data_IF_962084678772
#
_entry.id   IF_962084678772
#
_cell.length_a   1.000
_cell.length_b   1.000
_cell.length_c   1.000
_cell.angle_alpha   90.00
_cell.angle_beta   90.00
_cell.angle_gamma   90.00
#
_symmetry.space_group_name_H-M   'P 1'
#
loop_
_entity.id
_entity.type
_entity.pdbx_description
1 polymer ?
#
# COMPACT_ATOMS: atom_id res chain seq x y z
N UNK A 1 10.67 19.49 -4.35
CA UNK A 1 11.32 20.08 -3.91
C UNK A 1 12.36 18.83 -2.98
N UNK A 2 11.66 18.39 -1.86
CA UNK A 2 12.27 17.16 -1.14
C UNK A 2 12.13 16.19 -1.92
N UNK A 3 11.37 15.49 -2.21
CA UNK A 3 10.87 14.10 -3.15
C UNK A 3 11.75 13.75 -4.08
N UNK A 4 11.84 15.32 -4.90
CA UNK A 4 12.17 14.90 -6.29
C UNK A 4 14.47 14.97 -6.17
N UNK A 5 14.61 14.95 -4.80
CA UNK A 5 16.07 14.74 -4.78
C UNK A 5 16.16 13.25 -4.38
N UNK A 6 15.45 12.54 -3.83
CA UNK A 6 15.31 11.06 -3.80
C UNK A 6 15.83 10.29 -5.39
N UNK A 7 16.65 9.42 -5.20
CA UNK A 7 16.57 8.24 -6.08
C UNK A 7 15.38 7.40 -6.08
N UNK A 8 14.77 7.57 -5.39
CA UNK A 8 13.52 6.26 -4.69
C UNK A 8 12.44 6.57 -3.59
N UNK A 9 11.68 6.28 -3.41
CA UNK A 9 10.59 5.99 -2.37
C UNK A 9 9.98 4.90 -1.99
N UNK A 10 10.62 4.52 -0.90
CA UNK A 10 10.09 3.25 -0.15
C UNK A 10 8.65 3.66 1.06
N UNK A 11 7.79 3.49 0.48
CA UNK A 11 6.45 3.14 1.89
C UNK A 11 6.06 2.17 2.53
N UNK A 12 6.54 1.62 3.66
CA UNK A 12 6.66 0.48 4.48
C UNK A 12 5.02 0.01 4.97
N UNK A 13 5.21 -1.18 5.18
CA UNK A 13 3.82 -1.41 5.69
C UNK A 13 3.38 -1.04 7.00
N UNK A 14 2.26 -1.01 8.06
CA UNK A 14 1.21 -0.63 8.87
C UNK A 14 0.21 -0.59 8.98
N UNK A 15 -0.34 0.31 9.56
CA UNK A 15 -1.84 -0.20 10.31
C UNK A 15 -2.90 0.33 9.20
N UNK A 16 -4.08 -0.38 9.42
CA UNK A 16 -5.13 -0.12 8.16
C UNK A 16 -5.22 1.63 7.80
N UNK A 17 -5.25 2.09 6.52
CA UNK A 17 -5.33 3.00 5.80
C UNK A 17 -6.94 3.84 6.35
N UNK A 18 -6.66 4.69 6.35
CA UNK A 18 -8.03 5.60 7.36
C UNK A 18 -9.46 5.30 6.11
N UNK A 19 -10.52 4.78 5.99
CA UNK A 19 -11.78 4.77 5.17
C UNK A 19 -12.14 5.37 4.21
N UNK A 20 -12.21 6.56 4.97
CA UNK A 20 -12.41 7.71 4.37
C UNK A 20 -12.01 8.52 3.41
N UNK A 21 -10.51 8.24 3.15
CA UNK A 21 -9.17 8.33 2.14
C UNK A 21 -9.90 7.71 1.27
N UNK A 22 -10.95 6.65 1.10
CA UNK A 22 -11.18 5.63 -0.09
C UNK A 22 -12.69 5.88 -0.23
N UNK A 23 -13.53 6.94 0.29
CA UNK A 23 -14.82 7.06 0.33
C UNK A 23 -15.66 6.13 0.77
N UNK A 24 -15.24 5.29 2.05
CA UNK A 24 -15.84 4.38 3.04
C UNK A 24 -16.03 4.72 3.98
N UNK A 25 -17.04 4.32 5.03
CA UNK A 25 -17.46 3.96 6.34
C UNK A 25 -16.60 3.20 7.18
N UNK A 26 -16.10 3.27 8.38
CA UNK A 26 -15.42 2.27 8.64
C UNK A 26 -16.13 0.93 9.24
N UNK A 27 -15.61 -0.16 8.89
CA UNK A 27 -16.09 -1.18 9.23
C UNK A 27 -15.45 -1.38 11.29
N UNK A 28 -16.57 -2.11 11.82
CA UNK A 28 -16.24 -2.25 12.98
C UNK A 28 -15.09 -2.88 13.68
N UNK A 29 -14.38 -3.77 12.54
CA UNK A 29 -13.12 -4.65 12.68
C UNK A 29 -11.77 -3.86 12.12
N UNK A 30 -11.95 -2.55 12.08
CA UNK A 30 -11.41 -1.49 11.26
C UNK A 30 -10.32 -1.36 12.22
N UNK A 31 -8.96 -1.49 12.26
CA UNK A 31 -8.13 -0.97 13.20
C UNK A 31 -8.22 1.10 13.71
N UNK A 32 -7.62 1.27 14.43
CA UNK A 32 -7.44 2.78 14.90
C UNK A 32 -6.65 3.42 13.55
N UNK A 33 -7.30 4.50 13.43
CA UNK A 33 -6.78 5.35 11.66
C UNK A 33 -5.22 5.42 12.22
N UNK A 34 -4.25 5.86 11.31
CA UNK A 34 -2.95 6.64 11.75
C UNK A 34 -2.77 7.58 10.96
N UNK A 35 -4.06 8.69 11.48
CA UNK A 35 -4.53 9.79 10.32
C UNK A 35 -3.40 10.82 9.48
N UNK A 36 -2.14 10.69 10.81
CA UNK A 36 -1.18 11.75 10.46
C UNK A 36 -0.14 11.07 9.31
N UNK A 37 -0.50 9.52 9.55
CA UNK A 37 0.63 9.31 8.94
C UNK A 37 0.12 8.45 7.53
N UNK A 38 -1.53 8.34 7.26
CA UNK A 38 -2.13 8.63 6.22
C UNK A 38 -1.71 10.13 5.27
N UNK A 39 -1.86 10.78 5.74
CA UNK A 39 -1.59 12.08 5.15
C UNK A 39 -0.87 12.56 4.58
N UNK A 40 0.92 12.34 5.39
CA UNK A 40 2.21 12.45 4.68
C UNK A 40 2.34 11.85 4.31
N UNK A 41 2.18 10.36 4.24
CA UNK A 41 2.81 8.90 2.84
C UNK A 41 1.53 9.66 1.78
N UNK A 42 0.82 10.08 2.24
CA UNK A 42 -0.34 10.33 0.67
C UNK A 42 0.41 11.38 -0.08
N UNK A 43 0.75 12.36 0.72
CA UNK A 43 1.30 13.67 0.11
C UNK A 43 3.30 13.31 -0.42
N UNK A 44 3.39 12.37 -0.01
CA UNK A 44 4.59 11.95 -0.60
C UNK A 44 4.96 11.32 -1.62
N UNK A 45 3.16 10.10 -1.76
CA UNK A 45 3.21 9.25 -2.84
C UNK A 45 2.94 10.20 -3.94
N UNK A 46 2.06 11.33 -3.60
CA UNK A 46 1.53 12.73 -5.09
C UNK A 46 2.83 12.91 -5.49
N UNK A 47 3.60 13.64 -4.06
CA UNK A 47 4.75 13.96 -5.27
C UNK A 47 5.78 13.33 -5.70
N UNK A 48 5.82 12.17 -5.45
CA UNK A 48 7.05 10.74 -6.26
C UNK A 48 6.30 10.59 -7.49
N UNK A 49 5.35 10.75 -7.51
CA UNK A 49 4.45 10.05 -8.96
C UNK A 49 4.51 11.65 -9.89
N UNK A 50 4.13 12.99 -8.91
CA UNK A 50 4.04 14.15 -10.01
C UNK A 50 5.90 14.64 -10.71
N UNK A 51 6.77 13.73 -9.51
CA UNK A 51 8.10 14.26 -9.70
C UNK A 51 9.11 12.96 -10.70
N UNK A 52 8.45 11.72 -10.98
CA UNK A 52 8.58 10.49 -11.64
C UNK A 52 9.79 9.86 -10.99
N UNK A 53 9.16 9.88 -9.43
CA UNK A 53 10.62 9.47 -8.30
C UNK A 53 10.25 7.88 -8.81
N UNK A 54 10.55 6.95 -8.84
CA UNK A 54 10.64 5.57 -8.95
C UNK A 54 10.44 5.14 -7.55
N UNK A 55 8.85 4.42 -6.93
CA UNK A 55 8.47 4.37 -5.78
C UNK A 55 8.15 2.79 -5.39
N UNK A 56 8.35 1.99 -4.82
CA UNK A 56 7.98 0.95 -3.83
C UNK A 56 6.95 0.72 -2.50
N UNK A 57 5.68 0.33 -3.10
CA UNK A 57 4.86 0.30 -1.64
C UNK A 57 4.86 -1.06 -1.29
N UNK A 58 4.92 -1.40 0.07
CA UNK A 58 5.12 -2.59 0.45
C UNK A 58 3.91 -3.29 1.50
N UNK A 59 3.08 -4.08 1.55
CA UNK A 59 2.00 -4.13 2.18
C UNK A 59 0.50 -2.91 2.16
N UNK A 60 0.90 -2.15 3.28
CA UNK A 60 0.13 -0.90 3.37
C UNK A 60 0.39 0.02 2.32
N UNK A 61 1.63 -0.22 1.94
CA UNK A 61 2.49 0.96 0.92
C UNK A 61 1.38 0.85 -0.20
N UNK A 62 1.19 -0.47 -0.72
CA UNK A 62 0.80 -0.56 -2.01
C UNK A 62 -0.91 -0.19 -1.94
N UNK A 63 -0.86 -0.60 -0.65
CA UNK A 63 -2.67 0.00 -0.76
C UNK A 63 -3.13 1.64 -0.45
N UNK A 64 -2.10 1.96 0.10
CA UNK A 64 -2.34 3.64 -0.26
C UNK A 64 -1.44 3.95 -1.36
N UNK A 65 -0.66 3.64 -2.86
CA UNK A 65 -1.03 3.92 -3.62
C UNK A 65 -1.77 3.79 -4.59
N UNK A 66 -2.69 2.64 -4.28
CA UNK A 66 -4.19 2.41 -4.61
C UNK A 66 -5.01 3.37 -4.28
N UNK A 67 -4.98 3.57 -3.43
CA UNK A 67 -5.94 4.95 -2.48
C UNK A 67 -5.69 6.27 -3.29
N UNK A 68 -3.90 6.91 -3.33
CA UNK A 68 -3.94 7.61 -3.74
C UNK A 68 -4.01 8.11 -5.74
N UNK A 69 -4.35 7.19 -6.18
CA UNK A 69 -4.77 6.94 -7.82
C UNK A 69 -6.22 6.87 -7.87
N UNK A 70 -6.93 7.07 -6.79
CA UNK A 70 -8.61 6.92 -7.17
C UNK A 70 -9.04 5.67 -6.36
N UNK A 71 -8.36 4.46 -6.14
CA UNK A 71 -8.81 3.18 -6.25
C UNK A 71 -9.57 2.79 -4.50
N UNK A 72 -10.18 1.58 -4.37
CA UNK A 72 -11.04 1.27 -3.19
C UNK A 72 -9.91 -0.04 -2.19
N UNK A 73 -10.69 -0.20 -1.08
CA UNK A 73 -9.80 -1.15 -0.56
C UNK A 73 -10.79 -1.79 0.69
N UNK A 74 -10.83 -3.13 0.01
CA UNK A 74 -11.63 -4.19 1.49
C UNK A 74 -10.88 -4.12 2.63
N UNK A 75 -11.41 -3.57 3.51
CA UNK A 75 -11.38 -3.44 4.81
C UNK A 75 -10.95 -4.69 5.60
N UNK A 76 -11.38 -5.63 5.09
CA UNK A 76 -11.58 -7.35 6.06
C UNK A 76 -11.81 -8.11 5.05
N UNK A 77 -10.53 -9.49 4.91
CA UNK A 77 -10.79 -10.53 4.55
C UNK A 77 -10.91 -11.82 5.49
N UNK A 78 -11.85 -12.57 5.54
CA UNK A 78 -12.08 -13.68 6.12
C UNK A 78 -11.15 -14.84 5.84
N UNK A 79 -10.48 -15.04 7.03
CA UNK A 79 -9.59 -16.10 7.12
C UNK A 79 -7.91 -15.68 6.97
N UNK A 80 -7.63 -14.08 6.62
CA UNK A 80 -6.89 -13.29 6.20
C UNK A 80 -5.80 -13.54 7.68
N UNK A 81 -6.39 -12.43 9.03
CA UNK A 81 -5.64 -12.45 9.45
C UNK A 81 -5.62 -13.26 10.86
N UNK A 82 -4.69 -14.20 10.83
CA UNK A 82 -4.43 -15.27 11.91
C UNK A 82 -4.07 -14.46 13.31
N UNK A 83 -3.20 -14.95 13.74
CA UNK A 83 -2.48 -14.80 15.14
C UNK A 83 -1.70 -13.46 15.37
N UNK A 84 -1.82 -12.64 16.06
CA UNK A 84 -0.67 -11.50 16.00
C UNK A 84 0.83 -12.63 15.91
N UNK A 85 1.70 -11.66 15.24
CA UNK A 85 2.89 -12.23 14.87
C UNK A 85 3.02 -13.62 14.24
N UNK A 86 2.40 -13.58 13.92
CA UNK A 86 2.29 -15.02 12.75
C UNK A 86 2.38 -14.78 11.43
N UNK A 87 3.35 -15.41 10.70
CA UNK A 87 3.17 -14.43 9.20
C UNK A 87 2.96 -15.80 8.38
N UNK A 88 1.79 -15.85 7.67
CA UNK A 88 1.45 -16.57 6.75
C UNK A 88 2.05 -16.67 5.69
N UNK A 89 2.07 -17.76 4.84
CA UNK A 89 2.65 -17.58 3.26
C UNK A 89 1.66 -18.26 2.42
N UNK A 90 1.51 -17.97 1.46
CA UNK A 90 0.40 -17.81 0.06
C UNK A 90 0.94 -17.87 -1.53
N UNK A 91 1.21 -18.83 -1.97
CA UNK A 91 1.48 -18.67 -4.01
C UNK A 91 0.93 -17.73 -4.39
N UNK A 92 1.77 -17.18 -5.04
CA UNK A 92 1.32 -15.85 -6.24
C UNK A 92 1.85 -16.03 -7.07
N UNK A 93 1.45 -15.87 -8.24
CA UNK A 93 1.44 -16.61 -9.77
C UNK A 93 1.55 -15.01 -10.66
N UNK A 94 2.69 -14.89 -10.96
CA UNK A 94 3.12 -13.11 -11.31
C UNK A 94 1.86 -12.92 -13.03
N UNK A 95 1.66 -12.49 -13.20
CA UNK A 95 1.01 -11.77 -14.51
C UNK A 95 2.12 -11.17 -15.36
N UNK A 96 2.03 -12.10 -16.40
CA UNK A 96 3.02 -11.85 -17.57
C UNK A 96 3.26 -10.59 -18.08
N UNK A 97 4.07 -10.36 -18.73
CA UNK A 97 4.59 -8.90 -19.03
C UNK A 97 4.16 -7.74 -17.75
N UNK A 98 4.36 -7.84 -16.53
CA UNK A 98 4.20 -6.87 -15.52
C UNK A 98 5.79 -7.21 -14.90
N UNK A 99 5.61 -5.71 -14.22
CA UNK A 99 7.46 -5.36 -13.67
C UNK A 99 7.77 -6.79 -12.77
N UNK A 100 6.68 -6.86 -12.06
CA UNK A 100 6.70 -7.99 -11.15
C UNK A 100 7.45 -9.78 -11.31
N UNK A 101 6.65 -9.51 -12.65
CA UNK A 101 6.85 -10.95 -13.40
C UNK A 101 8.34 -11.16 -13.83
N UNK A 102 8.63 -9.99 -14.14
CA UNK A 102 10.45 -9.64 -14.84
C UNK A 102 11.28 -9.61 -13.43
N UNK A 103 10.45 -9.27 -12.67
CA UNK A 103 11.54 -9.35 -10.80
C UNK A 103 11.98 -10.56 -9.99
N UNK A 104 10.48 -11.17 -10.46
CA UNK A 104 11.05 -12.91 -9.70
C UNK A 104 11.25 -13.75 -10.60
N UNK A 105 11.82 -14.84 -9.93
CA UNK A 105 11.98 -16.36 -11.10
C UNK A 105 10.63 -17.26 -11.26
N UNK A 106 10.63 -17.35 -12.88
CA UNK A 106 9.25 -18.59 -13.16
C UNK A 106 9.43 -19.15 -11.71
N UNK A 107 8.05 -19.30 -11.54
CA UNK A 107 7.48 -20.48 -10.47
C UNK A 107 7.77 -21.79 -10.72
#
# INVERSE_FOLDING_TARGET
AAVERLDGLVIAGGPDVEPVRYGAAPDPRTGPPARARDAWELALIGAALAAGVPLLGICRGMQLLNVALGGTLVQHLDGHAGAVGVFGTHPVVPVPGTRYAAAVPEP
#
